data_IF_695854146156
#
_entry.id   IF_695854146156
#
_cell.length_a   1.000
_cell.length_b   1.000
_cell.length_c   1.000
_cell.angle_alpha   90.00
_cell.angle_beta   90.00
_cell.angle_gamma   90.00
#
_symmetry.space_group_name_H-M   'P 1'
#
loop_
_entity.id
_entity.type
_entity.pdbx_description
1 polymer ?
#
# COMPACT_ATOMS: atom_id res chain seq x y z
N UNK A 1 32.19 33.22 -17.91
CA UNK A 1 32.38 32.27 -16.77
C UNK A 1 30.71 31.87 -16.64
N UNK A 2 30.49 30.46 -17.25
CA UNK A 2 29.07 29.77 -16.99
C UNK A 2 28.68 30.07 -15.71
N UNK A 3 27.59 30.66 -15.25
CA UNK A 3 26.84 30.90 -14.25
C UNK A 3 26.40 29.43 -13.51
N UNK A 4 26.85 28.18 -14.17
CA UNK A 4 26.58 26.98 -13.86
C UNK A 4 27.31 26.67 -12.66
N UNK A 5 28.17 26.90 -12.38
CA UNK A 5 29.51 26.33 -11.20
C UNK A 5 29.72 27.33 -9.98
N UNK A 6 28.53 28.01 -9.78
CA UNK A 6 28.33 29.06 -8.93
C UNK A 6 27.53 28.63 -7.65
N UNK A 7 26.02 28.20 -8.04
CA UNK A 7 25.65 26.62 -6.87
C UNK A 7 26.28 26.29 -6.96
N UNK A 8 26.82 25.54 -5.72
CA UNK A 8 27.39 24.37 -5.58
C UNK A 8 26.16 23.20 -4.81
N UNK A 9 24.89 22.16 -5.22
CA UNK A 9 24.33 22.06 -4.77
C UNK A 9 24.43 20.24 -4.31
N UNK A 10 24.62 19.85 -3.30
CA UNK A 10 25.04 18.58 -2.58
C UNK A 10 24.04 17.79 -2.26
N UNK A 11 23.70 16.41 -1.88
CA UNK A 11 22.78 15.43 -1.45
C UNK A 11 23.16 14.08 -1.38
N UNK A 12 22.98 13.91 -0.36
CA UNK A 12 23.71 13.21 0.74
C UNK A 12 22.27 12.19 1.77
N UNK A 13 22.08 10.78 0.89
CA UNK A 13 21.20 10.24 0.87
C UNK A 13 21.67 8.82 1.86
N UNK A 14 20.85 8.38 3.48
CA UNK A 14 21.19 7.48 3.97
C UNK A 14 20.83 6.14 3.42
N UNK A 15 21.23 5.04 3.68
CA UNK A 15 20.78 4.06 3.66
C UNK A 15 19.55 3.53 4.77
N UNK A 16 18.53 2.87 4.49
CA UNK A 16 17.56 2.82 5.46
C UNK A 16 16.55 1.55 5.28
N UNK A 17 15.53 0.68 6.30
CA UNK A 17 15.07 -0.01 6.30
C UNK A 17 13.66 -0.40 5.22
N UNK A 18 12.83 -1.19 4.85
CA UNK A 18 11.73 -1.33 4.19
C UNK A 18 10.60 -1.41 5.34
N UNK A 19 9.86 -0.13 5.30
CA UNK A 19 8.76 0.13 5.70
C UNK A 19 9.02 1.40 7.01
N UNK A 20 10.28 1.84 6.76
CA UNK A 20 11.17 3.26 7.10
C UNK A 20 11.20 4.18 5.83
N UNK A 21 12.57 4.82 6.47
CA UNK A 21 12.68 6.04 5.52
C UNK A 21 14.34 5.73 5.37
N UNK A 22 14.49 6.48 4.09
CA UNK A 22 15.97 6.83 4.02
C UNK A 22 16.22 8.72 4.29
N UNK A 23 16.79 8.69 4.86
CA UNK A 23 17.07 9.91 5.43
C UNK A 23 18.21 11.02 4.34
N UNK A 24 17.59 12.25 3.62
CA UNK A 24 18.50 12.89 2.95
C UNK A 24 18.87 14.05 3.73
N UNK A 25 20.32 14.36 3.36
CA UNK A 25 21.05 16.21 3.75
C UNK A 25 20.98 16.90 2.27
N UNK A 26 20.40 17.83 2.04
CA UNK A 26 20.83 18.85 1.51
C UNK A 26 21.70 19.93 1.67
N UNK A 27 22.66 20.08 1.34
CA UNK A 27 24.07 21.55 1.05
C UNK A 27 23.98 21.93 0.28
N UNK A 28 23.33 23.39 0.10
CA UNK A 28 23.35 24.51 -1.13
C UNK A 28 24.97 25.28 -0.31
N UNK A 29 25.54 25.69 -1.04
CA UNK A 29 26.80 26.46 -1.25
C UNK A 29 26.90 27.22 -2.15
N UNK A 30 26.62 28.83 -1.63
CA UNK A 30 26.89 29.47 -2.95
C UNK A 30 28.64 30.04 -3.00
N UNK A 31 29.09 29.37 -4.14
CA UNK A 31 30.42 29.73 -5.01
C UNK A 31 31.21 30.80 -5.45
N UNK A 32 29.77 31.68 -5.53
CA UNK A 32 30.01 32.98 -6.39
C UNK A 32 30.59 33.47 -5.04
N UNK A 33 32.06 34.89 -5.74
CA UNK A 33 32.24 35.54 -5.11
C UNK A 33 31.54 36.75 -5.06
N UNK A 34 30.57 37.30 -5.57
CA UNK A 34 29.81 38.57 -5.58
C UNK A 34 28.24 37.83 -5.80
N UNK A 35 27.42 37.00 -6.05
CA UNK A 35 26.36 37.01 -6.92
C UNK A 35 25.50 36.51 -5.16
N UNK A 36 24.50 36.64 -5.61
CA UNK A 36 23.29 36.70 -3.97
C UNK A 36 22.12 35.91 -4.94
N UNK A 37 22.13 34.29 -4.77
CA UNK A 37 21.09 33.73 -4.73
C UNK A 37 19.64 34.13 -4.04
N UNK A 38 18.79 34.19 -4.53
CA UNK A 38 17.09 34.53 -4.18
C UNK A 38 16.35 33.34 -3.79
N UNK A 39 15.02 32.94 -3.04
CA UNK A 39 14.31 32.16 -3.51
C UNK A 39 14.76 30.70 -3.66
N UNK A 40 15.29 30.67 -3.08
CA UNK A 40 16.67 29.06 -3.07
C UNK A 40 15.51 28.26 -2.64
N UNK A 41 15.36 27.27 -3.35
CA UNK A 41 13.63 26.14 -3.50
C UNK A 41 14.47 24.77 -3.83
N UNK A 42 14.29 23.58 -3.07
CA UNK A 42 15.03 22.40 -3.44
C UNK A 42 13.15 21.31 -3.90
N UNK A 43 13.51 21.03 -5.24
CA UNK A 43 12.47 19.59 -5.52
C UNK A 43 13.38 18.54 -5.09
N UNK A 44 12.76 17.62 -4.65
CA UNK A 44 12.99 15.96 -4.76
C UNK A 44 11.44 15.52 -4.86
N UNK A 45 11.39 14.41 -6.17
CA UNK A 45 10.35 13.93 -6.40
C UNK A 45 9.96 12.69 -5.65
N UNK A 46 11.13 12.82 -5.12
CA UNK A 46 10.97 10.93 -4.16
C UNK A 46 10.59 11.27 -2.33
N UNK A 47 11.40 12.45 -2.47
CA UNK A 47 10.99 12.70 -0.62
C UNK A 47 9.84 12.79 -0.36
N UNK A 48 9.26 12.37 1.18
CA UNK A 48 8.23 13.01 1.63
C UNK A 48 7.72 14.19 1.36
N UNK A 49 8.79 14.93 1.42
CA UNK A 49 7.81 16.39 1.16
C UNK A 49 8.94 17.39 0.16
N UNK A 50 8.24 17.30 -1.02
CA UNK A 50 8.79 16.87 -2.89
C UNK A 50 9.93 18.64 -2.94
N UNK A 51 8.49 19.55 -2.06
CA UNK A 51 9.39 21.32 -1.83
C UNK A 51 9.38 21.55 -0.96
N UNK A 52 10.91 21.62 -0.97
CA UNK A 52 11.48 22.38 0.64
C UNK A 52 12.00 23.80 0.49
N UNK A 53 11.65 24.29 1.07
CA UNK A 53 11.59 26.05 1.41
C UNK A 53 12.66 26.19 2.43
N UNK A 54 14.53 26.31 2.02
CA UNK A 54 15.18 26.85 2.58
C UNK A 54 15.35 28.42 3.61
N UNK A 55 15.65 27.61 4.94
CA UNK A 55 15.82 28.87 5.77
C UNK A 55 17.09 29.34 6.35
N UNK A 56 17.76 30.07 5.52
CA UNK A 56 17.82 31.18 4.74
C UNK A 56 17.25 30.48 3.40
N UNK A 57 16.25 31.45 2.39
CA UNK A 57 15.94 30.83 1.16
C UNK A 57 16.69 31.75 0.35
N UNK A 58 17.61 33.08 1.04
CA UNK A 58 18.69 33.84 0.15
C UNK A 58 20.16 33.76 0.92
N UNK A 59 20.99 33.04 -0.65
CA UNK A 59 21.89 32.71 -0.60
C UNK A 59 22.99 33.73 -0.66
N UNK A 60 23.90 34.65 -0.13
CA UNK A 60 24.98 35.16 -0.44
C UNK A 60 26.06 34.78 -0.62
N UNK A 61 27.45 35.27 -0.94
CA UNK A 61 28.18 34.85 -1.30
C UNK A 61 28.87 33.98 0.13
N UNK A 62 29.91 32.68 -0.60
CA UNK A 62 30.18 31.86 0.54
C UNK A 62 29.23 31.32 1.22
N UNK A 63 28.14 31.48 1.60
CA UNK A 63 27.00 31.08 2.66
C UNK A 63 26.86 29.88 1.83
N UNK A 64 26.87 28.81 3.06
CA UNK A 64 26.16 27.47 3.04
C UNK A 64 25.17 27.28 3.67
N UNK A 65 23.64 26.54 3.21
CA UNK A 65 22.74 26.12 3.75
C UNK A 65 22.48 25.00 3.76
N UNK A 66 22.23 24.26 4.77
CA UNK A 66 21.72 23.13 4.75
C UNK A 66 19.99 22.38 5.29
N UNK A 67 19.58 21.89 4.79
CA UNK A 67 18.11 21.56 4.83
C UNK A 67 18.49 19.88 4.78
N UNK A 68 17.40 19.28 5.71
CA UNK A 68 16.94 17.37 5.87
C UNK A 68 15.54 16.78 5.03
N UNK A 69 15.63 15.84 4.87
CA UNK A 69 14.65 15.27 4.25
C UNK A 69 14.32 13.84 4.06
N UNK A 70 13.21 12.95 4.21
CA UNK A 70 13.29 11.83 3.94
C UNK A 70 12.56 10.99 2.98
N UNK A 71 12.96 9.94 2.74
CA UNK A 71 12.15 9.28 1.21
C UNK A 71 11.48 7.85 1.73
N UNK A 72 10.33 7.82 1.69
CA UNK A 72 9.50 6.28 2.53
C UNK A 72 10.11 5.56 1.85
N UNK A 73 10.55 4.24 2.54
CA UNK A 73 11.15 2.98 1.92
C UNK A 73 9.73 1.87 1.69
N UNK A 74 9.73 1.45 0.62
CA UNK A 74 8.54 0.05 0.23
C UNK A 74 9.65 -1.03 -0.38
N UNK A 75 9.25 -2.28 -0.20
CA UNK A 75 9.72 -3.33 -1.57
C UNK A 75 9.28 -4.56 -0.81
N UNK A 76 8.97 -5.53 -2.13
CA UNK A 76 9.50 -6.95 -1.70
C UNK A 76 10.05 -7.55 -1.67
N UNK A 77 10.30 -8.77 -0.68
CA UNK A 77 11.90 -9.37 -0.79
C UNK A 77 12.39 -9.56 -2.20
N UNK A 78 12.02 -9.49 -3.18
CA UNK A 78 13.07 -9.39 -4.52
C UNK A 78 13.64 -7.83 -5.02
N UNK A 79 13.26 -7.17 -4.22
CA UNK A 79 13.19 -4.98 -4.07
C UNK A 79 14.08 -4.98 -3.13
N UNK A 80 15.20 -5.78 -2.38
CA UNK A 80 16.30 -5.31 -1.58
C UNK A 80 16.97 -5.21 -2.66
N UNK A 81 18.01 -3.19 -2.48
CA UNK A 81 18.71 -2.94 -3.85
C UNK A 81 18.90 -1.55 -3.80
N UNK A 82 20.00 -1.36 -4.77
CA UNK A 82 20.30 -0.30 -4.93
C UNK A 82 18.93 0.40 -5.58
N UNK A 83 19.45 2.19 -4.83
CA UNK A 83 17.70 2.83 -5.94
C UNK A 83 18.98 3.99 -5.88
N UNK A 84 18.26 4.87 -7.08
CA UNK A 84 19.04 5.98 -7.53
C UNK A 84 18.22 7.11 -7.64
N UNK A 85 18.45 8.50 -6.88
CA UNK A 85 17.47 9.73 -6.82
C UNK A 85 18.53 10.82 -6.79
N UNK A 86 17.54 12.47 -7.80
CA UNK A 86 18.34 13.43 -7.68
C UNK A 86 17.04 14.27 -7.31
N UNK A 87 17.53 15.33 -6.86
CA UNK A 87 16.70 16.33 -6.29
C UNK A 87 17.39 17.54 -7.34
N UNK A 88 16.75 19.09 -7.60
CA UNK A 88 17.21 19.96 -7.71
C UNK A 88 16.90 21.01 -7.26
N UNK A 89 17.98 22.05 -7.45
CA UNK A 89 18.08 23.76 -6.47
C UNK A 89 17.46 24.14 -7.30
N UNK A 90 16.91 25.54 -7.24
CA UNK A 90 16.11 26.40 -8.02
C UNK A 90 16.15 27.86 -7.02
N UNK A 91 16.62 28.52 -8.09
CA UNK A 91 17.21 30.10 -7.60
C UNK A 91 16.43 31.23 -8.51
N UNK A 92 16.76 32.71 -7.75
CA UNK A 92 16.58 33.71 -8.44
C UNK A 92 18.28 34.25 -8.15
N UNK A 93 19.01 34.71 -9.66
CA UNK A 93 20.24 35.43 -9.63
C UNK A 93 19.42 36.46 -10.40
N UNK A 94 20.15 37.72 -10.13
CA UNK A 94 19.72 38.91 -11.15
C UNK A 94 18.59 38.89 -11.96
N UNK A 95 17.69 38.38 -11.51
CA UNK A 95 15.93 38.57 -12.18
C UNK A 95 16.25 37.29 -12.89
N UNK A 96 16.81 36.30 -13.19
CA UNK A 96 16.91 34.97 -14.13
C UNK A 96 16.80 33.66 -13.09
N UNK A 97 16.19 32.90 -13.34
CA UNK A 97 16.13 31.24 -12.51
C UNK A 97 17.07 30.66 -12.92
N UNK A 98 17.61 29.87 -11.97
CA UNK A 98 18.72 29.29 -11.98
C UNK A 98 18.36 27.66 -11.39
N UNK A 99 18.88 26.86 -12.11
CA UNK A 99 18.63 25.58 -11.56
C UNK A 99 20.08 24.77 -11.70
N UNK A 100 20.26 23.81 -10.64
CA UNK A 100 21.19 23.24 -10.23
C UNK A 100 20.59 21.92 -9.91
N UNK A 101 21.42 20.93 -10.33
CA UNK A 101 21.36 19.00 -10.27
C UNK A 101 21.75 18.52 -8.73
N UNK A 102 21.54 18.28 -8.09
CA UNK A 102 22.56 17.55 -6.88
C UNK A 102 23.47 16.83 -7.36
N UNK A 103 24.55 16.89 -6.45
CA UNK A 103 25.74 16.09 -6.81
C UNK A 103 25.48 15.12 -5.75
N UNK A 104 25.41 13.88 -6.96
CA UNK A 104 24.82 12.60 -6.34
C UNK A 104 26.10 11.61 -5.68
N UNK A 105 25.83 10.96 -4.96
CA UNK A 105 27.19 9.62 -4.27
C UNK A 105 26.83 8.57 -5.55
N UNK A 106 27.85 8.05 -6.01
CA UNK A 106 28.09 7.11 -7.13
C UNK A 106 27.44 5.54 -6.26
N UNK A 107 27.41 4.45 -6.99
CA UNK A 107 27.59 3.02 -6.39
C UNK A 107 29.00 2.76 -5.76
N UNK A 108 30.07 3.49 -5.95
CA UNK A 108 31.54 3.34 -5.34
C UNK A 108 31.56 4.25 -4.65
N UNK A 109 30.97 5.37 -4.08
CA UNK A 109 31.11 6.26 -2.80
C UNK A 109 31.53 7.64 -3.20
N UNK A 110 31.76 7.97 -4.22
CA UNK A 110 32.43 9.08 -5.17
C UNK A 110 31.15 9.93 -5.43
N UNK A 111 31.57 11.79 -5.15
CA UNK A 111 30.58 12.59 -5.86
C UNK A 111 30.64 12.71 -6.54
N UNK A 112 29.43 13.22 -7.88
CA UNK A 112 29.38 13.21 -8.89
C UNK A 112 28.32 14.55 -9.37
N UNK A 113 29.10 15.27 -9.91
CA UNK A 113 28.85 16.94 -10.13
C UNK A 113 27.59 16.56 -11.20
N UNK A 114 26.33 16.70 -10.70
CA UNK A 114 25.10 17.21 -11.29
C UNK A 114 24.69 15.42 -11.29
N UNK A 115 24.93 14.65 -10.27
CA UNK A 115 24.87 13.18 -10.21
C UNK A 115 23.52 12.96 -9.69
N UNK A 116 23.41 11.50 -10.36
CA UNK A 116 22.35 10.49 -9.07
C UNK A 116 23.08 10.22 -7.73
N UNK A 117 22.24 10.32 -6.53
CA UNK A 117 22.55 9.82 -5.08
C UNK A 117 22.24 8.40 -5.55
N UNK A 118 23.12 7.33 -5.05
CA UNK A 118 22.53 6.19 -4.90
C UNK A 118 22.83 5.93 -3.04
N UNK A 119 21.55 4.71 -2.79
CA UNK A 119 21.24 4.62 -1.62
C UNK A 119 20.63 3.31 -1.78
N UNK A 120 21.14 2.49 -0.52
CA UNK A 120 20.19 1.01 -0.22
C UNK A 120 19.13 1.14 0.88
N UNK A 121 18.02 0.42 0.38
CA UNK A 121 17.36 -0.11 1.25
C UNK A 121 17.44 -1.82 1.54
N UNK A 122 17.07 -1.80 2.39
CA UNK A 122 17.56 -3.21 3.25
C UNK A 122 15.99 -3.94 4.00
N UNK A 123 16.25 -4.93 3.81
CA UNK A 123 14.93 -5.80 5.10
C UNK A 123 15.51 -5.27 6.63
N UNK A 124 14.47 -5.50 7.50
CA UNK A 124 14.49 -5.18 8.64
C UNK A 124 14.02 -6.99 9.48
N UNK A 125 14.68 -7.51 10.73
CA UNK A 125 14.32 -8.61 10.84
C UNK A 125 12.37 -8.97 10.90
N UNK A 126 11.46 -7.89 11.03
CA UNK A 126 10.36 -7.81 10.81
C UNK A 126 9.93 -6.60 10.11
N UNK A 127 9.41 -6.94 9.07
CA UNK A 127 8.64 -5.85 8.06
C UNK A 127 7.23 -6.08 7.31
N UNK A 128 6.54 -5.38 7.08
CA UNK A 128 5.14 -5.72 6.20
C UNK A 128 4.81 -4.54 5.31
N UNK A 129 3.82 -4.87 5.02
CA UNK A 129 2.61 -3.85 4.29
C UNK A 129 1.20 -4.62 4.40
N UNK A 130 0.46 -3.19 4.90
CA UNK A 130 -1.09 -3.16 4.97
C UNK A 130 -1.65 -2.56 4.06
N UNK A 131 -3.00 -3.46 3.48
CA UNK A 131 -3.19 -3.25 1.91
C UNK A 131 -4.64 -4.12 2.24
N UNK A 132 -5.34 -3.04 0.99
CA UNK A 132 -6.56 -3.36 0.41
C UNK A 132 -6.23 -4.01 -0.67
N UNK A 133 -7.08 -5.62 0.17
CA UNK A 133 -6.77 -6.74 -1.04
C UNK A 133 -8.10 -6.81 -2.40
N UNK A 134 -7.94 -5.76 -3.70
CA UNK A 134 -8.61 -5.48 -4.60
C UNK A 134 -9.33 -6.76 -5.37
N UNK A 135 -8.42 -7.39 -5.60
CA UNK A 135 -8.22 -8.43 -6.47
C UNK A 135 -8.80 -9.71 -5.74
N UNK A 136 -8.29 -10.03 -4.47
CA UNK A 136 -9.23 -10.98 -3.68
C UNK A 136 -8.40 -12.10 -3.37
N UNK A 137 -7.46 -12.33 -3.58
CA UNK A 137 -6.40 -13.21 -4.27
C UNK A 137 -5.39 -13.21 -2.88
N UNK A 138 -5.79 -12.73 -1.64
CA UNK A 138 -5.07 -12.83 -0.25
C UNK A 138 -3.80 -13.20 -0.56
N UNK A 139 -2.69 -11.73 -1.64
CA UNK A 139 -1.09 -11.82 -1.92
C UNK A 139 -1.04 -10.25 -2.09
N UNK A 140 -0.55 -9.32 -1.59
CA UNK A 140 -0.13 -8.00 -2.33
C UNK A 140 0.34 -8.24 -3.11
N UNK A 141 -0.35 -7.37 -4.57
CA UNK A 141 0.06 -7.32 -5.67
C UNK A 141 0.39 -5.73 -5.97
N UNK A 142 1.50 -5.61 -5.97
CA UNK A 142 1.99 -4.02 -6.50
C UNK A 142 0.94 -3.54 -7.33
N UNK A 143 0.56 -2.12 -7.65
CA UNK A 143 -0.16 -1.62 -8.46
C UNK A 143 -1.53 -2.15 -8.53
N UNK A 144 -2.11 -3.43 -7.96
CA UNK A 144 -3.41 -3.84 -8.09
C UNK A 144 -4.14 -3.24 -6.53
N UNK A 145 -3.24 -3.64 -5.73
CA UNK A 145 -3.56 -3.28 -4.36
C UNK A 145 -3.27 -2.05 -4.12
N UNK A 146 -4.22 -1.66 -2.99
CA UNK A 146 -4.44 -0.22 -2.40
C UNK A 146 -3.80 0.04 -1.20
N UNK A 147 -2.11 -0.11 -1.11
CA UNK A 147 -1.58 -0.15 0.06
C UNK A 147 -1.79 1.08 1.41
N UNK A 148 -2.19 0.76 2.54
CA UNK A 148 -2.65 1.90 3.45
C UNK A 148 -1.56 2.46 4.69
N UNK A 149 -1.00 3.98 3.98
CA UNK A 149 -0.55 4.76 4.85
C UNK A 149 -1.02 5.20 6.24
N UNK A 150 -0.12 5.35 7.07
CA UNK A 150 -0.58 5.73 8.59
C UNK A 150 -1.92 4.83 9.11
N UNK A 151 -1.59 3.44 9.03
CA UNK A 151 -2.02 2.32 9.59
C UNK A 151 -1.34 2.40 10.68
N UNK A 152 -2.28 2.18 12.15
CA UNK A 152 -1.17 2.54 13.65
C UNK A 152 -1.27 0.76 13.39
N UNK A 153 -0.78 0.47 14.39
CA UNK A 153 -0.24 -1.03 14.77
C UNK A 153 0.24 -0.71 16.66
N UNK A 154 -0.58 -1.28 17.33
CA UNK A 154 -0.43 -1.22 18.74
C UNK A 154 0.22 -2.57 19.16
N UNK A 155 1.34 -2.24 19.83
CA UNK A 155 2.59 -3.60 20.36
C UNK A 155 1.71 -3.45 21.83
N UNK A 156 1.67 -4.60 22.44
CA UNK A 156 2.05 -4.78 23.90
C UNK A 156 2.83 -5.99 24.34
N UNK A 157 3.29 -5.68 25.45
CA UNK A 157 3.63 -7.12 26.17
C UNK A 157 3.23 -8.06 27.25
N UNK A 158 3.86 -8.72 28.32
CA UNK A 158 3.26 -9.50 28.59
C UNK A 158 3.28 -8.96 30.17
N UNK A 159 4.28 -7.70 30.03
CA UNK A 159 4.07 -7.23 31.10
C UNK A 159 3.24 -5.34 31.28
N UNK A 160 2.23 -5.46 30.13
CA UNK A 160 1.47 -4.85 30.00
C UNK A 160 1.94 -3.27 29.77
N UNK A 161 3.40 -3.05 28.85
CA UNK A 161 4.20 -2.23 28.43
C UNK A 161 3.14 -1.79 26.62
N UNK A 162 3.11 -0.75 26.69
CA UNK A 162 2.35 -0.82 25.15
C UNK A 162 3.40 0.28 24.38
N UNK A 163 3.34 0.10 22.78
CA UNK A 163 3.93 0.97 22.02
C UNK A 163 2.96 0.90 20.88
N UNK A 164 3.45 2.14 19.72
CA UNK A 164 2.68 1.85 18.46
C UNK A 164 3.37 2.04 17.69
N UNK A 165 3.40 1.56 16.13
CA UNK A 165 4.20 1.59 15.15
C UNK A 165 3.03 2.25 14.06
N UNK A 166 3.48 2.50 13.06
CA UNK A 166 2.87 3.40 11.83
C UNK A 166 3.26 3.07 10.71
N UNK A 167 2.64 2.54 9.63
CA UNK A 167 3.12 2.46 8.32
C UNK A 167 3.40 3.77 7.62
N UNK A 168 4.65 3.93 7.31
CA UNK A 168 4.99 5.05 5.96
C UNK A 168 3.74 5.60 5.11
N UNK A 169 4.42 6.48 4.35
CA UNK A 169 3.70 6.67 2.98
C UNK A 169 3.30 5.79 1.84
N UNK A 170 3.98 4.46 2.19
CA UNK A 170 3.87 3.81 1.16
C UNK A 170 3.39 2.84 1.29
N UNK A 171 2.09 2.96 2.64
CA UNK A 171 2.02 1.40 3.66
C UNK A 171 2.65 0.58 4.40
N UNK A 172 4.37 0.76 4.21
CA UNK A 172 5.08 -0.72 4.73
C UNK A 172 5.19 0.07 5.90
N UNK A 173 5.70 -1.04 6.86
CA UNK A 173 6.09 -0.97 8.43
C UNK A 173 7.31 -1.71 8.75
N UNK A 174 8.17 -1.47 9.51
CA UNK A 174 9.04 -2.48 9.99
C UNK A 174 8.72 -2.17 11.89
N UNK A 175 9.28 -3.32 12.45
CA UNK A 175 9.42 -3.09 13.64
C UNK A 175 11.10 -3.09 14.41
N UNK A 176 11.29 -2.28 14.74
CA UNK A 176 12.35 -1.89 15.11
C UNK A 176 12.91 -2.25 16.69
N UNK A 177 13.67 -3.58 16.98
CA UNK A 177 13.81 -3.91 17.96
C UNK A 177 13.98 -3.36 19.26
N UNK A 178 14.23 -2.17 19.10
CA UNK A 178 14.49 -0.82 20.44
C UNK A 178 13.12 -1.29 21.06
N UNK A 179 12.47 -1.93 21.10
CA UNK A 179 11.11 -1.88 22.05
C UNK A 179 11.43 -3.30 22.47
N UNK A 180 12.03 -4.24 22.59
CA UNK A 180 12.20 -5.42 23.21
C UNK A 180 13.35 -5.19 24.09
N UNK A 181 12.42 -5.49 25.32
CA UNK A 181 13.26 -5.20 26.76
C UNK A 181 14.71 -6.48 26.75
N UNK A 182 15.68 -6.49 26.31
CA UNK A 182 16.01 -7.80 25.95
C UNK A 182 16.74 -8.98 27.41
N UNK A 183 15.91 -8.35 28.04
CA UNK A 183 15.96 -9.30 29.42
C UNK A 183 15.06 -10.73 29.64
N UNK A 184 14.27 -10.85 29.38
CA UNK A 184 12.98 -12.34 29.86
C UNK A 184 12.81 -12.92 28.07
N UNK A 185 12.20 -13.58 27.91
CA UNK A 185 11.79 -13.98 26.69
C UNK A 185 10.16 -13.44 26.87
N UNK A 186 10.30 -12.38 26.66
CA UNK A 186 8.72 -11.14 26.90
C UNK A 186 8.01 -11.77 25.66
N UNK A 187 7.19 -12.28 25.87
CA UNK A 187 5.71 -12.43 25.16
C UNK A 187 4.86 -11.45 24.05
N UNK A 188 5.76 -10.45 23.16
CA UNK A 188 5.19 -9.79 22.81
C UNK A 188 4.08 -9.81 21.25
N UNK A 189 2.62 -8.95 21.59
CA UNK A 189 2.14 -9.09 20.43
C UNK A 189 1.49 -7.67 19.94
N UNK A 190 1.24 -7.83 18.21
CA UNK A 190 0.60 -6.54 17.69
C UNK A 190 -0.79 -7.04 17.35
N UNK A 191 -1.48 -5.59 17.45
CA UNK A 191 -3.04 -5.88 16.64
C UNK A 191 -2.58 -4.49 16.34
N UNK A 192 -3.29 -4.52 15.04
CA UNK A 192 -3.40 -3.65 13.70
C UNK A 192 -4.73 -2.89 14.44
N UNK A 193 -4.65 -1.90 14.51
CA UNK A 193 -6.07 -0.54 14.60
C UNK A 193 -6.79 -0.64 12.99
N UNK A 194 -7.55 -1.15 12.62
CA UNK A 194 -8.71 -1.16 11.59
C UNK A 194 -9.44 0.18 12.06
N UNK A 195 -9.60 1.11 13.16
CA UNK A 195 -10.01 2.39 12.95
C UNK A 195 -8.98 3.62 12.52
N UNK A 196 -8.01 3.24 12.15
CA UNK A 196 -7.09 3.92 11.72
C UNK A 196 -6.78 4.05 10.19
N UNK A 197 -7.71 3.37 9.45
CA UNK A 197 -8.02 3.07 8.26
C UNK A 197 -8.21 4.28 7.71
N UNK A 198 -8.15 4.80 6.15
CA UNK A 198 -9.12 5.69 5.74
C UNK A 198 -10.45 5.75 5.59
N UNK A 199 -11.49 4.74 5.38
CA UNK A 199 -12.81 5.10 5.88
C UNK A 199 -12.87 4.09 7.28
N UNK A 200 -12.75 4.71 8.50
CA UNK A 200 -12.81 3.66 9.57
C UNK A 200 -14.14 3.15 9.80
N UNK A 201 -15.16 3.69 9.45
CA UNK A 201 -16.94 3.28 8.96
C UNK A 201 -16.94 2.16 8.53
N UNK A 202 -16.30 1.88 7.81
CA UNK A 202 -16.28 0.42 6.95
C UNK A 202 -15.82 -0.47 8.02
N UNK A 203 -16.27 -1.72 8.36
CA UNK A 203 -15.83 -3.34 8.77
C UNK A 203 -14.87 -3.38 7.99
N UNK A 204 -13.70 -3.68 8.38
CA UNK A 204 -12.57 -4.74 7.78
C UNK A 204 -12.28 -5.70 8.06
N UNK A 205 -11.78 -6.61 7.01
CA UNK A 205 -11.92 -8.37 7.12
C UNK A 205 -10.76 -8.81 6.71
N UNK A 206 -9.67 -9.23 7.81
CA UNK A 206 -8.46 -9.76 7.55
C UNK A 206 -8.78 -10.72 6.49
N UNK A 207 -7.94 -10.66 5.38
CA UNK A 207 -7.93 -11.76 4.30
C UNK A 207 -6.64 -12.83 3.94
N UNK A 208 -5.45 -12.34 4.33
CA UNK A 208 -4.53 -12.54 4.64
C UNK A 208 -3.66 -12.39 5.75
N UNK A 209 -2.40 -12.96 5.63
CA UNK A 209 -1.13 -12.60 6.53
C UNK A 209 -1.37 -13.63 7.76
N UNK A 210 -0.38 -13.20 8.70
CA UNK A 210 -0.58 -13.85 10.45
C UNK A 210 -2.01 -13.43 10.83
N UNK A 211 -2.67 -14.49 11.47
CA UNK A 211 -3.75 -13.84 12.58
C UNK A 211 -3.62 -13.03 13.42
N UNK A 212 -4.19 -11.52 13.40
CA UNK A 212 -4.24 -10.55 14.48
C UNK A 212 -4.88 -11.17 15.85
N UNK A 213 -4.31 -11.24 16.71
CA UNK A 213 -3.11 -10.35 16.95
C UNK A 213 -2.13 -11.41 16.69
N UNK A 214 -0.89 -10.98 16.11
CA UNK A 214 0.40 -11.38 15.52
C UNK A 214 1.72 -11.12 16.67
N UNK A 215 2.60 -11.97 16.22
CA UNK A 215 3.83 -11.47 17.07
C UNK A 215 5.32 -11.45 16.02
N UNK A 216 5.35 -10.18 16.12
CA UNK A 216 6.67 -9.72 15.81
C UNK A 216 7.39 -9.90 15.96
N UNK A 217 9.12 -10.50 14.71
CA UNK A 217 9.74 -11.52 14.85
C UNK A 217 11.23 -10.41 15.64
N UNK A 218 11.74 -10.72 16.63
CA UNK A 218 13.48 -10.00 16.92
C UNK A 218 14.76 -10.62 16.07
N UNK A 219 15.52 -9.55 16.78
CA UNK A 219 17.19 -9.48 16.50
C UNK A 219 17.45 -10.61 15.10
N UNK A 220 17.13 -11.77 15.30
CA UNK A 220 17.79 -13.15 15.52
C UNK A 220 16.72 -13.95 14.53
N UNK A 221 15.71 -13.37 14.15
CA UNK A 221 14.85 -14.06 13.01
C UNK A 221 15.60 -13.75 11.82
N UNK A 222 14.70 -14.65 10.65
CA UNK A 222 15.11 -14.56 9.40
C UNK A 222 14.05 -13.21 9.21
N UNK A 223 14.26 -12.62 8.27
CA UNK A 223 13.40 -11.73 7.91
C UNK A 223 12.47 -11.84 7.53
N UNK A 224 11.53 -11.92 8.13
CA UNK A 224 9.69 -12.44 7.65
C UNK A 224 9.04 -11.48 7.44
N UNK A 225 8.70 -11.42 5.78
CA UNK A 225 7.36 -10.55 5.50
C UNK A 225 6.33 -10.49 6.17
N UNK A 226 5.70 -9.94 7.19
CA UNK A 226 4.46 -9.52 7.24
C UNK A 226 2.98 -9.03 7.04
N UNK A 227 3.05 -9.16 5.61
CA UNK A 227 1.71 -8.47 5.04
C UNK A 227 0.89 -9.02 5.69
N UNK A 228 -0.08 -7.94 5.62
CA UNK A 228 -1.82 -7.81 6.49
C UNK A 228 -2.58 -7.44 5.56
N UNK A 229 -3.47 -8.02 4.32
CA UNK A 229 -4.45 -7.47 3.41
C UNK A 229 -5.97 -7.82 4.12
N UNK A 230 -7.09 -6.65 3.76
CA UNK A 230 -8.07 -6.63 4.34
C UNK A 230 -8.82 -6.08 2.94
N UNK A 231 -10.24 -6.71 2.96
CA UNK A 231 -11.46 -6.16 2.58
C UNK A 231 -12.45 -5.43 3.06
N UNK A 232 -13.14 -4.71 2.72
CA UNK A 232 -13.73 -4.11 3.91
C UNK A 232 -15.28 -4.48 3.40
N UNK A 233 -16.15 -3.42 4.24
CA UNK A 233 -17.60 -4.49 3.69
C UNK A 233 -18.11 -4.48 2.36
N UNK A 234 -17.67 -3.70 1.49
CA UNK A 234 -18.02 -3.75 0.26
C UNK A 234 -17.90 -5.24 -0.25
N UNK A 235 -16.94 -6.21 0.50
CA UNK A 235 -16.80 -7.23 -0.29
C UNK A 235 -18.04 -8.19 0.81
N UNK A 236 -18.63 -8.93 -0.43
CA UNK A 236 -19.29 -9.94 -0.06
C UNK A 236 -19.60 -11.13 -1.08
N UNK A 237 -19.81 -12.18 -0.45
CA UNK A 237 -20.09 -13.70 -1.55
C UNK A 237 -21.59 -13.26 -2.39
N UNK A 238 -21.37 -13.26 -3.46
CA UNK A 238 -22.48 -13.58 -4.48
C UNK A 238 -22.30 -15.29 -4.23
N UNK A 239 -23.76 -15.70 -3.96
CA UNK A 239 -24.04 -17.41 -4.26
C UNK A 239 -25.33 -17.21 -5.66
N UNK A 240 -24.83 -18.25 -6.40
CA UNK A 240 -26.07 -18.77 -7.87
C UNK A 240 -26.14 -20.21 -7.95
N UNK A 241 -27.83 -20.41 -7.79
CA UNK A 241 -27.94 -22.20 -8.02
C UNK A 241 -29.07 -21.73 -8.63
N UNK A 242 -29.19 -22.95 -9.22
CA UNK A 242 -30.18 -23.55 -10.36
C UNK A 242 -31.09 -24.44 -9.64
N UNK A 243 -32.59 -24.29 -9.79
CA UNK A 243 -33.44 -25.46 -8.93
C UNK A 243 -34.40 -25.59 -10.04
N UNK A 244 -35.28 -26.88 -10.19
CA UNK A 244 -36.93 -27.28 -10.76
C UNK A 244 -37.50 -26.22 -10.14
N UNK A 245 -38.06 -25.05 -10.71
CA UNK A 245 -39.41 -24.70 -10.28
C UNK A 245 -40.27 -25.55 -10.36
N UNK A 246 -40.79 -26.56 -9.20
CA UNK A 246 -41.98 -27.14 -9.64
C UNK A 246 -43.41 -26.98 -9.71
N UNK A 247 -43.90 -25.76 -9.10
CA UNK A 247 -45.12 -25.43 -8.66
C UNK A 247 -44.87 -24.11 -9.57
N UNK A 248 -43.74 -23.46 -10.31
CA UNK A 248 -43.69 -22.74 -11.59
C UNK A 248 -44.18 -20.90 -10.57
N UNK A 249 -43.52 -21.11 -9.60
CA UNK A 249 -43.65 -19.36 -8.84
C UNK A 249 -42.53 -18.75 -8.93
N UNK A 250 -41.63 -19.11 -9.76
CA UNK A 250 -39.99 -18.58 -9.72
C UNK A 250 -39.28 -18.11 -8.44
N UNK A 251 -39.95 -19.08 -7.31
CA UNK A 251 -39.22 -18.65 -6.35
C UNK A 251 -38.62 -19.88 -5.78
N UNK A 252 -37.42 -19.92 -5.32
CA UNK A 252 -37.11 -21.50 -4.53
C UNK A 252 -37.76 -21.57 -3.21
N UNK A 253 -38.39 -23.17 -3.40
CA UNK A 253 -38.88 -23.37 -2.27
C UNK A 253 -38.51 -24.85 -1.50
N UNK A 254 -39.44 -25.37 -0.57
CA UNK A 254 -38.92 -26.31 0.36
C UNK A 254 -39.11 -27.42 -0.30
N UNK A 255 -38.01 -28.25 -0.87
CA UNK A 255 -38.43 -29.80 -1.69
C UNK A 255 -38.00 -29.63 -2.95
N UNK A 256 -37.33 -28.52 -3.52
CA UNK A 256 -37.13 -28.04 -5.18
C UNK A 256 -35.73 -28.46 -5.14
N UNK A 257 -35.46 -29.30 -5.97
CA UNK A 257 -34.13 -30.00 -6.49
C UNK A 257 -33.29 -28.94 -7.21
N UNK A 258 -31.77 -28.48 -7.08
CA UNK A 258 -31.00 -28.27 -7.64
C UNK A 258 -30.75 -28.71 -9.15
N UNK A 259 -30.37 -27.82 -10.02
CA UNK A 259 -29.94 -28.56 -11.28
C UNK A 259 -28.58 -28.64 -11.39
N UNK A 260 -28.09 -30.13 -11.52
CA UNK A 260 -26.58 -29.72 -11.91
C UNK A 260 -26.40 -29.08 -13.39
N UNK A 261 -25.42 -29.28 -13.68
CA UNK A 261 -24.58 -28.64 -15.32
C UNK A 261 -25.43 -27.41 -15.39
N UNK A 262 -25.50 -26.36 -14.71
CA UNK A 262 -25.52 -25.25 -15.36
C UNK A 262 -24.75 -23.87 -15.05
N UNK A 263 -24.79 -23.34 -16.19
CA UNK A 263 -23.56 -22.26 -16.24
C UNK A 263 -23.92 -20.84 -15.64
N UNK A 264 -23.05 -20.60 -14.98
CA UNK A 264 -23.19 -18.95 -14.44
C UNK A 264 -21.96 -18.22 -14.92
N UNK A 265 -22.49 -17.05 -15.54
CA UNK A 265 -22.00 -15.54 -15.57
C UNK A 265 -21.39 -15.14 -14.65
N UNK A 266 -20.25 -14.95 -13.58
CA UNK A 266 -20.43 -13.74 -12.98
C UNK A 266 -19.89 -12.87 -13.55
N UNK A 267 -20.02 -11.53 -12.83
CA UNK A 267 -19.19 -9.90 -13.35
C UNK A 267 -18.93 -9.57 -11.93
N UNK A 268 -17.18 -9.66 -11.73
CA UNK A 268 -17.11 -8.93 -10.56
C UNK A 268 -16.72 -7.92 -10.53
N UNK A 269 -17.50 -7.17 -9.80
CA UNK A 269 -16.78 -5.68 -9.03
C UNK A 269 -17.73 -4.85 -10.13
N UNK A 270 -18.90 -5.09 -10.70
CA UNK A 270 -19.71 -4.28 -11.71
C UNK A 270 -18.36 -3.62 -12.90
N UNK A 271 -18.02 -4.67 -13.28
CA UNK A 271 -16.67 -4.75 -14.15
C UNK A 271 -17.01 -5.89 -15.41
N UNK A 272 -17.68 -5.47 -16.79
CA UNK A 272 -17.79 -6.22 -17.69
C UNK A 272 -16.76 -6.64 -18.24
N UNK A 273 -15.67 -6.15 -18.00
CA UNK A 273 -14.61 -7.40 -18.61
C UNK A 273 -14.08 -8.50 -17.48
N UNK A 274 -14.59 -8.22 -16.38
CA UNK A 274 -14.51 -9.46 -15.23
C UNK A 274 -14.93 -10.58 -15.63
N UNK A 275 -15.95 -10.88 -16.70
CA UNK A 275 -16.79 -12.07 -17.07
C UNK A 275 -16.49 -13.04 -17.05
N UNK A 276 -16.57 -13.83 -15.95
CA UNK A 276 -16.14 -15.28 -15.49
C UNK A 276 -17.82 -16.41 -16.13
N UNK A 277 -17.70 -17.49 -16.85
CA UNK A 277 -18.32 -18.43 -17.31
C UNK A 277 -18.32 -19.53 -15.99
N UNK A 278 -19.03 -19.64 -15.31
CA UNK A 278 -18.44 -21.25 -14.35
C UNK A 278 -19.51 -22.42 -14.25
N UNK A 279 -19.22 -23.49 -14.62
CA UNK A 279 -19.82 -24.23 -14.70
C UNK A 279 -20.21 -25.28 -12.80
N UNK A 280 -21.45 -24.80 -12.58
CA UNK A 280 -21.35 -25.59 -11.39
C UNK A 280 -21.29 -27.29 -11.02
N UNK A 281 -21.13 -28.25 -11.77
CA UNK A 281 -21.16 -29.50 -12.10
C UNK A 281 -21.90 -30.30 -11.34
N UNK A 282 -21.30 -31.17 -10.59
CA UNK A 282 -22.44 -31.70 -9.83
C UNK A 282 -22.57 -30.90 -8.37
N UNK A 283 -21.57 -29.77 -8.31
CA UNK A 283 -22.11 -29.20 -7.18
C UNK A 283 -23.32 -28.28 -7.43
N UNK A 284 -24.58 -28.08 -6.38
CA UNK A 284 -25.54 -27.10 -6.64
C UNK A 284 -25.39 -26.00 -6.36
N UNK A 285 -24.66 -25.28 -5.95
CA UNK A 285 -24.66 -23.78 -5.48
C UNK A 285 -22.90 -23.28 -5.78
N UNK A 286 -22.92 -22.59 -6.61
CA UNK A 286 -21.50 -21.74 -6.91
C UNK A 286 -21.75 -20.75 -5.83
N UNK A 287 -20.51 -20.40 -5.63
CA UNK A 287 -19.77 -19.53 -4.48
C UNK A 287 -18.63 -18.02 -4.84
N UNK A 288 -19.31 -17.02 -5.33
CA UNK A 288 -18.04 -16.12 -5.38
C UNK A 288 -17.97 -15.12 -4.52
N UNK A 289 -16.49 -14.15 -4.16
CA UNK A 289 -16.22 -13.16 -3.53
C UNK A 289 -16.56 -12.10 -4.81
N UNK A 290 -17.16 -11.13 -4.18
CA UNK A 290 -17.19 -9.91 -4.73
C UNK A 290 -17.08 -8.74 -3.93
N UNK A 291 -16.47 -7.53 -4.47
CA UNK A 291 -15.50 -6.36 -3.70
C UNK A 291 -17.02 -5.34 -3.77
N UNK A 292 -18.15 -5.77 -4.87
CA UNK A 292 -19.29 -5.01 -4.66
C UNK A 292 -20.92 -5.74 -5.00
N UNK A 293 -21.39 -6.54 -4.03
CA UNK A 293 -22.22 -7.53 -3.95
C UNK A 293 -23.83 -6.82 -3.99
N UNK A 294 -24.22 -6.36 -5.04
CA UNK A 294 -25.61 -6.03 -5.08
C UNK A 294 -26.22 -4.34 -5.01
N UNK A 295 -25.27 -3.65 -6.37
CA UNK A 295 -24.99 -2.66 -6.58
C UNK A 295 -25.95 -2.49 -7.84
N UNK A 296 -25.76 -3.30 -8.92
CA UNK A 296 -26.43 -3.21 -9.69
C UNK A 296 -27.19 -4.80 -9.88
N UNK A 297 -28.07 -4.81 -10.81
CA UNK A 297 -28.96 -5.71 -11.06
C UNK A 297 -28.33 -7.09 -11.42
N UNK A 298 -27.41 -6.89 -11.79
CA UNK A 298 -26.47 -7.93 -13.07
C UNK A 298 -25.38 -8.91 -12.91
N UNK A 299 -24.70 -9.04 -11.44
CA UNK A 299 -23.87 -9.58 -11.00
C UNK A 299 -23.72 -11.39 -11.39
N UNK A 300 -24.97 -11.32 -11.93
CA UNK A 300 -24.91 -13.41 -12.50
C UNK A 300 -25.73 -12.95 -13.55
N UNK A 301 -25.45 -13.33 -14.32
CA UNK A 301 -26.44 -14.26 -15.59
C UNK A 301 -26.18 -15.60 -15.86
N UNK A 302 -27.25 -16.23 -16.11
CA UNK A 302 -26.98 -18.24 -15.78
C UNK A 302 -27.43 -18.10 -17.27
N UNK A 303 -27.08 -19.07 -18.11
CA UNK A 303 -27.82 -19.62 -19.21
C UNK A 303 -27.06 -21.05 -19.46
N UNK A 304 -28.43 -21.99 -19.86
CA UNK A 304 -28.83 -23.21 -19.88
C UNK A 304 -27.62 -23.88 -20.89
N UNK A 305 -26.89 -24.18 -21.23
CA UNK A 305 -26.43 -25.43 -22.41
C UNK A 305 -26.78 -26.22 -22.42
N UNK A 306 -27.70 -26.94 -22.44
CA UNK A 306 -28.84 -27.66 -22.20
C UNK A 306 -30.28 -27.74 -22.11
N UNK A 307 -30.76 -28.30 -22.78
CA UNK A 307 -32.54 -28.33 -22.68
C UNK A 307 -33.42 -26.91 -21.96
N UNK A 308 -33.00 -25.88 -22.82
CA UNK A 308 -33.89 -24.85 -22.50
C UNK A 308 -35.23 -24.61 -22.68
N UNK A 309 -35.79 -25.89 -23.58
CA UNK A 309 -37.19 -26.05 -23.55
C UNK A 309 -38.03 -26.22 -22.31
N UNK A 310 -37.39 -26.48 -21.18
CA UNK A 310 -38.11 -26.90 -19.72
C UNK A 310 -38.08 -26.64 -18.87
N UNK A 311 -36.81 -25.28 -18.71
CA UNK A 311 -36.89 -24.60 -17.27
C UNK A 311 -37.14 -23.12 -17.54
N UNK A 312 -37.02 -22.43 -16.65
CA UNK A 312 -37.33 -20.67 -16.43
C UNK A 312 -35.84 -20.67 -15.65
N UNK A 313 -35.02 -19.49 -15.74
CA UNK A 313 -33.84 -19.33 -15.23
C UNK A 313 -34.66 -17.96 -14.38
N UNK A 314 -34.53 -17.96 -13.14
CA UNK A 314 -35.42 -16.45 -11.81
C UNK A 314 -33.61 -16.51 -11.46
N UNK A 315 -33.03 -14.96 -11.45
CA UNK A 315 -32.09 -14.47 -10.78
C UNK A 315 -32.65 -14.21 -9.59
N UNK A 316 -32.06 -14.67 -8.74
CA UNK A 316 -32.73 -13.95 -7.38
C UNK A 316 -31.43 -13.07 -6.34
N UNK A 317 -31.36 -11.69 -6.53
CA UNK A 317 -30.23 -11.19 -5.60
C UNK A 317 -30.54 -11.62 -4.35
N UNK A 318 -29.80 -11.99 -3.42
CA UNK A 318 -30.07 -12.62 -2.38
C UNK A 318 -29.12 -11.50 -1.38
N UNK A 319 -29.40 -10.25 -1.46
CA UNK A 319 -29.14 -8.94 -0.44
C UNK A 319 -29.07 -9.66 0.90
N UNK A 320 -27.46 -10.12 1.46
CA UNK A 320 -27.34 -10.57 2.96
C UNK A 320 -27.51 -9.60 3.49
N UNK A 321 -28.27 -8.57 3.83
CA UNK A 321 -28.60 -7.79 5.07
C UNK A 321 -28.61 -8.91 6.24
N UNK A 322 -27.77 -8.44 7.05
CA UNK A 322 -27.48 -8.35 8.50
C UNK A 322 -27.88 -7.49 9.36
N UNK A 323 -27.54 -7.97 11.04
CA UNK A 323 -29.03 -7.13 11.49
C UNK A 323 -28.71 -5.87 11.81
N UNK A 324 -29.52 -4.79 11.49
CA UNK A 324 -29.02 -3.73 12.98
C UNK A 324 -28.96 -4.60 14.58
N UNK A 325 -27.31 -3.13 14.69
CA UNK A 325 -26.95 -3.55 16.00
C UNK A 325 -28.26 -3.48 16.88
N UNK A 326 -28.92 -4.39 17.75
CA UNK A 326 -29.50 -4.37 18.93
C UNK A 326 -28.85 -3.22 19.74
N UNK A 327 -29.69 -2.29 20.34
CA UNK A 327 -29.43 -1.34 20.98
C UNK A 327 -29.20 -1.94 22.40
#
# INVERSE_FOLDING_TARGET
MNAQAELDFDMDVTNGPIGGYADVTYTITNLSPNDTYSNVTINHPDALIPNIVLNPSTIGPGIQVTATGQIPLSGDSYSVGLLITQATATGIMNGSMITELSDGIDSMGNRIDDGQSVYFRHESSSYGVIYLDTNGNSIYDDGIDTTIPGAVINLYDDQGNTDSLVTNETGWWYFDNSFINTTLPDYYAAIIDVNSFPSPANSYHLVDGPASPFTPNGWFASNIRMSHGYVDDNFGTIEASSFLDTNGNGSRDNGEVNIPYTSFEFIKDNDPATSEVIFNGFDNTIRRTDLNPGVQLNDINAALTAQQAFYNITTLIMTIFKPLPTK
#
